data_IF_368244068610
#
_entry.id   IF_368244068610
#
_cell.length_a   1.000
_cell.length_b   1.000
_cell.length_c   1.000
_cell.angle_alpha   90.00
_cell.angle_beta   90.00
_cell.angle_gamma   90.00
#
_symmetry.space_group_name_H-M   'P 1'
#
loop_
_entity.id
_entity.type
_entity.pdbx_description
1 polymer ?
#
# COMPACT_ATOMS: atom_id res chain seq x y z
N UNK A 1 -8.17 11.59 -18.94
CA UNK A 1 -7.88 9.82 -18.93
C UNK A 1 -6.89 9.41 -18.42
N UNK A 2 -5.94 9.93 -17.36
CA UNK A 2 -5.30 9.36 -16.44
C UNK A 2 -5.72 9.00 -14.99
N UNK A 3 -6.50 9.76 -14.86
CA UNK A 3 -7.42 9.87 -13.68
C UNK A 3 -8.46 8.80 -13.56
N UNK A 4 -8.90 8.36 -14.10
CA UNK A 4 -9.57 7.31 -14.66
C UNK A 4 -8.76 5.66 -14.38
N UNK A 5 -7.42 5.63 -14.84
CA UNK A 5 -6.76 4.49 -14.49
C UNK A 5 -6.10 4.60 -12.83
N UNK A 6 -5.68 5.97 -12.36
CA UNK A 6 -5.63 6.22 -11.07
C UNK A 6 -6.75 5.01 -10.31
N UNK A 7 -8.24 5.81 -10.61
CA UNK A 7 -8.91 5.74 -9.53
C UNK A 7 -9.50 3.82 -10.15
N UNK A 8 -9.04 3.47 -10.75
CA UNK A 8 -9.23 1.76 -10.98
C UNK A 8 -8.40 0.84 -10.84
N UNK A 9 -7.19 1.90 -10.29
CA UNK A 9 -5.85 0.69 -10.01
C UNK A 9 -6.25 -0.13 -8.84
N UNK A 10 -5.78 -1.44 -8.56
CA UNK A 10 -5.88 -2.14 -7.67
C UNK A 10 -4.73 -2.77 -7.41
N UNK A 11 -3.85 -3.36 -6.49
CA UNK A 11 -3.37 -4.08 -6.00
C UNK A 11 -3.24 -5.68 -6.51
N UNK A 12 -2.51 -6.18 -7.45
CA UNK A 12 -2.63 -7.10 -7.78
C UNK A 12 -1.79 -8.42 -7.18
N UNK A 13 -1.16 -9.36 -8.52
CA UNK A 13 -0.40 -10.25 -7.74
C UNK A 13 1.26 -10.03 -7.54
N UNK A 14 1.25 -8.34 -7.56
CA UNK A 14 2.41 -7.87 -7.52
C UNK A 14 3.05 -7.27 -5.89
N UNK A 15 4.06 -6.91 -5.94
CA UNK A 15 4.53 -6.65 -4.44
C UNK A 15 4.25 -5.19 -4.05
N UNK A 16 3.70 -4.71 -3.09
CA UNK A 16 3.43 -3.86 -2.59
C UNK A 16 4.02 -2.57 -2.75
N UNK A 17 5.61 -2.96 -3.01
CA UNK A 17 6.42 -1.51 -3.08
C UNK A 17 6.12 -0.94 -4.43
N UNK A 18 6.03 -2.28 -5.71
CA UNK A 18 5.41 -2.11 -6.74
C UNK A 18 4.37 -1.40 -7.45
N UNK A 19 3.25 -1.69 -6.17
CA UNK A 19 1.85 -1.02 -6.07
C UNK A 19 2.02 0.26 -5.47
N UNK A 20 2.80 1.12 -4.75
CA UNK A 20 3.05 1.93 -4.45
C UNK A 20 3.40 3.09 -5.27
N UNK A 21 4.42 2.46 -6.34
CA UNK A 21 5.19 3.36 -7.61
C UNK A 21 4.66 3.55 -8.18
N UNK A 22 3.44 2.61 -8.52
CA UNK A 22 2.26 2.58 -9.56
C UNK A 22 1.18 3.60 -9.35
N UNK A 23 1.00 3.69 -7.86
CA UNK A 23 0.01 4.43 -7.32
C UNK A 23 0.87 5.97 -8.00
N UNK A 24 2.11 6.48 -7.22
CA UNK A 24 3.07 7.46 -7.59
C UNK A 24 3.15 7.96 -9.14
N UNK A 25 3.25 7.05 -9.59
CA UNK A 25 3.42 7.15 -11.18
C UNK A 25 2.07 7.80 -11.94
N UNK A 26 0.63 7.26 -11.29
CA UNK A 26 -0.11 7.44 -12.09
C UNK A 26 -0.78 8.86 -11.38
N UNK A 27 0.06 8.91 -10.06
CA UNK A 27 -0.78 10.72 -9.82
C UNK A 27 -0.36 11.97 -10.18
N UNK A 28 1.37 11.33 -10.94
CA UNK A 28 2.59 12.39 -11.10
C UNK A 28 1.58 12.92 -12.72
N UNK A 29 0.62 12.08 -12.92
CA UNK A 29 0.08 12.01 -14.36
C UNK A 29 -1.09 12.93 -14.06
N UNK A 30 -1.70 12.59 -12.92
CA UNK A 30 -2.93 13.24 -12.65
C UNK A 30 -2.66 15.20 -12.31
N UNK A 31 -3.18 16.10 -12.62
CA UNK A 31 -3.36 17.18 -12.38
C UNK A 31 -3.98 17.17 -10.67
N UNK A 32 -3.53 16.97 -9.71
CA UNK A 32 -4.47 16.63 -8.31
C UNK A 32 -4.01 18.20 -7.33
N UNK A 33 -2.62 18.55 -7.64
CA UNK A 33 -2.16 19.84 -7.16
C UNK A 33 -2.15 19.83 -5.81
N UNK A 34 -2.83 20.47 -4.66
CA UNK A 34 -2.96 20.63 -3.56
C UNK A 34 -3.69 19.31 -2.47
N UNK A 35 -4.62 18.79 -3.74
CA UNK A 35 -5.26 16.93 -2.90
C UNK A 35 -4.14 15.58 -3.53
N UNK A 36 -3.02 16.30 -4.13
CA UNK A 36 -2.21 15.12 -4.20
C UNK A 36 -1.83 13.82 -3.00
N UNK A 37 -1.47 14.59 -1.67
CA UNK A 37 -1.41 13.85 -0.75
C UNK A 37 -2.85 12.53 -0.22
N UNK A 38 -3.94 13.57 -0.46
CA UNK A 38 -5.18 12.87 0.41
C UNK A 38 -5.25 11.91 -0.84
N UNK A 39 -5.18 12.59 -2.13
CA UNK A 39 -6.01 11.27 -3.25
C UNK A 39 -4.59 10.01 -3.07
N UNK A 40 -3.29 9.93 -3.19
CA UNK A 40 -2.40 8.71 -3.19
C UNK A 40 -3.13 8.35 -1.63
N UNK A 41 -3.15 8.95 -0.45
CA UNK A 41 -4.00 8.10 0.77
C UNK A 41 -4.77 7.11 0.36
N UNK A 42 -5.88 7.74 0.24
CA UNK A 42 -7.17 7.31 -0.18
C UNK A 42 -6.66 6.02 -1.58
N UNK A 43 -5.90 5.97 -2.16
CA UNK A 43 -6.14 5.39 -3.16
C UNK A 43 -4.73 4.07 -2.47
N UNK A 44 -4.23 4.28 -1.78
CA UNK A 44 -3.31 3.36 -1.28
C UNK A 44 -4.28 2.42 0.05
N UNK A 45 -5.18 3.10 0.86
CA UNK A 45 -6.49 2.48 1.20
C UNK A 45 -6.95 1.87 0.94
N UNK A 46 -7.52 2.01 -0.65
CA UNK A 46 -8.83 1.44 -1.00
C UNK A 46 -8.26 0.50 -2.31
N UNK A 47 -7.22 0.75 -2.20
CA UNK A 47 -6.30 0.11 -3.68
C UNK A 47 -5.80 -1.62 -3.00
N UNK A 48 -4.80 -1.61 -1.96
CA UNK A 48 -4.55 -2.84 -1.51
C UNK A 48 -5.98 -3.90 -1.25
N UNK A 49 -5.47 -5.17 -1.67
CA UNK A 49 -6.17 -6.14 -1.78
C UNK A 49 -6.65 -6.88 -0.02
N UNK A 50 -5.38 -6.77 0.80
CA UNK A 50 -5.72 -7.18 2.32
C UNK A 50 -6.32 -6.27 3.14
N UNK A 51 -7.71 -6.59 4.09
CA UNK A 51 -8.18 -5.61 4.73
C UNK A 51 -7.61 -5.83 5.80
N UNK A 52 -6.78 -6.54 6.03
CA UNK A 52 -5.68 -6.29 7.58
C UNK A 52 -5.30 -4.77 7.43
N UNK A 53 -4.03 -4.70 6.14
CA UNK A 53 -3.59 -3.29 5.93
C UNK A 53 -4.72 -2.44 5.42
N UNK A 54 -5.59 -2.50 5.23
CA UNK A 54 -6.69 -1.42 4.98
C UNK A 54 -7.44 -0.76 6.62
N UNK A 55 -7.60 -1.63 7.34
CA UNK A 55 -7.98 -1.56 8.74
C UNK A 55 -7.29 -1.18 9.74
N UNK A 56 -5.89 -1.46 9.24
CA UNK A 56 -4.35 -1.19 10.32
C UNK A 56 -4.22 0.31 10.15
N UNK A 57 -4.57 0.78 8.36
CA UNK A 57 -4.38 2.75 8.49
C UNK A 57 -5.46 3.23 8.62
N UNK A 58 -7.22 2.55 8.58
CA UNK A 58 -7.76 3.40 8.97
C UNK A 58 -8.43 3.63 10.36
N UNK A 59 -7.23 3.07 11.19
CA UNK A 59 -7.72 3.11 12.95
C UNK A 59 -6.12 4.13 13.34
N UNK A 60 -5.07 4.47 12.55
CA UNK A 60 -4.25 5.58 13.11
C UNK A 60 -4.82 6.78 12.83
N UNK A 61 -4.56 7.73 13.41
CA UNK A 61 -5.20 8.98 13.52
C UNK A 61 -3.87 9.62 12.62
N UNK A 62 -4.34 10.72 11.60
CA UNK A 62 -3.39 11.84 11.12
C UNK A 62 -2.74 11.16 10.16
N UNK A 63 -2.71 10.23 9.43
CA UNK A 63 -1.93 9.33 8.51
C UNK A 63 -2.00 9.65 7.08
N UNK A 64 -0.88 10.38 7.14
CA UNK A 64 -0.42 10.33 5.16
C UNK A 64 -0.02 9.42 4.83
N UNK A 65 -0.01 9.75 3.40
CA UNK A 65 0.62 8.56 2.10
C UNK A 65 2.08 8.18 2.65
N UNK A 66 3.02 8.90 3.08
CA UNK A 66 4.82 8.70 3.50
C UNK A 66 4.36 7.83 4.77
N UNK A 67 3.77 8.08 5.50
CA UNK A 67 3.18 7.49 6.83
C UNK A 67 2.51 5.80 6.60
N UNK A 68 1.60 5.62 5.87
CA UNK A 68 0.78 5.11 5.22
C UNK A 68 1.69 3.72 4.34
N UNK A 69 2.56 4.09 3.58
CA UNK A 69 3.17 3.41 2.58
C UNK A 69 4.35 2.65 3.80
N UNK A 70 5.34 3.38 4.41
CA UNK A 70 5.97 2.77 5.19
C UNK A 70 5.59 1.90 6.34
N UNK A 71 3.75 1.64 6.78
CA UNK A 71 3.11 1.15 7.96
C UNK A 71 3.19 -0.49 6.75
N UNK A 72 2.76 -0.32 5.91
CA UNK A 72 2.42 -1.20 4.83
C UNK A 72 3.57 -2.08 4.53
N UNK A 73 4.23 -1.58 4.16
CA UNK A 73 5.83 -1.94 3.62
C UNK A 73 6.29 -2.98 4.54
N UNK A 74 6.38 -2.46 6.27
CA UNK A 74 6.70 -2.73 7.26
C UNK A 74 6.15 -4.10 7.42
N UNK A 75 4.58 -4.00 7.46
CA UNK A 75 4.29 -5.54 7.73
C UNK A 75 4.17 -6.19 6.85
N UNK A 76 4.26 -5.71 5.43
CA UNK A 76 4.69 -6.99 4.41
C UNK A 76 5.91 -7.67 4.46
N UNK A 77 6.64 -7.03 4.61
CA UNK A 77 8.24 -7.53 5.28
C UNK A 77 8.79 -8.39 6.16
N UNK A 78 7.60 -8.18 7.29
CA UNK A 78 7.70 -9.22 8.87
C UNK A 78 6.79 -10.41 8.23
N UNK A 79 5.92 -10.31 7.23
CA UNK A 79 4.62 -11.41 6.60
C UNK A 79 5.84 -12.27 6.03
N UNK A 80 6.97 -11.80 4.98
CA UNK A 80 8.04 -12.27 4.37
C UNK A 80 9.13 -13.13 5.21
N UNK A 81 9.33 -12.50 6.58
CA UNK A 81 10.16 -13.28 6.77
C UNK A 81 9.80 -14.06 8.16
N UNK A 82 8.65 -13.70 8.73
CA UNK A 82 8.06 -14.99 9.64
C UNK A 82 7.64 -16.48 8.78
N UNK A 83 8.14 -16.64 7.10
CA UNK A 83 7.34 -17.38 6.60
C UNK A 83 8.78 -18.31 6.91
N UNK A 84 10.22 -17.55 6.66
CA UNK A 84 11.40 -18.32 6.92
C UNK A 84 11.61 -18.56 8.18
N UNK A 85 11.26 -18.50 9.45
CA UNK A 85 11.57 -18.79 10.36
C UNK A 85 10.81 -20.15 11.47
N UNK A 86 9.41 -20.54 10.39
CA UNK A 86 8.62 -21.85 11.23
C UNK A 86 9.17 -22.84 9.99
N UNK A 87 10.69 -22.98 9.21
CA UNK A 87 10.48 -24.28 8.94
C UNK A 87 12.07 -24.67 9.74
N UNK A 88 12.25 -24.23 10.54
CA UNK A 88 13.49 -24.97 11.24
C UNK A 88 12.93 -25.33 12.65
N UNK A 89 11.58 -25.34 13.15
CA UNK A 89 11.32 -25.82 14.58
C UNK A 89 10.73 -26.93 14.62
N UNK A 90 10.52 -27.56 13.82
CA UNK A 90 9.97 -28.75 13.78
C UNK A 90 10.70 -30.52 13.53
N UNK A 91 11.59 -30.05 13.47
CA UNK A 91 12.74 -31.80 13.78
C UNK A 91 13.81 -31.19 14.79
N UNK A 92 13.56 -31.07 15.91
CA UNK A 92 14.15 -31.39 17.51
C UNK A 92 13.36 -32.17 18.16
#
# INVERSE_FOLDING_TARGET
MESFRFYNLKEGDEDIATFIVKIKELASKCNFGAFLNDALRDKLVCGLQSEQFQNKLLREKDIDFAKASEMVLAVNSIQRNQVTERRLFKCF
#
